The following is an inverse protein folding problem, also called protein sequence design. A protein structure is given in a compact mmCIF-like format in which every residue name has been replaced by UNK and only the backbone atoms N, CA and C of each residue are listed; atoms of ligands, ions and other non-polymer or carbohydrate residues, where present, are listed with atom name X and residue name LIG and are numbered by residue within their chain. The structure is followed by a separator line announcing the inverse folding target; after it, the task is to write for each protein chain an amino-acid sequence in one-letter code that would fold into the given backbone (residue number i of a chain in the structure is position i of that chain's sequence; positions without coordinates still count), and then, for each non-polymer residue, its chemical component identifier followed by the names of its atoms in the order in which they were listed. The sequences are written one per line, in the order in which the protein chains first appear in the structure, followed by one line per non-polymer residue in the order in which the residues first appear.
data_IF_170825698643
#
_entry.id   IF_170825698643
#
_cell.length_a   1.000
_cell.length_b   1.000
_cell.length_c   1.000
_cell.angle_alpha   90.00
_cell.angle_beta   90.00
_cell.angle_gamma   90.00
#
_symmetry.space_group_name_H-M   'P 1'
#
loop_
_entity.id
_entity.type
_entity.pdbx_description
1 polymer ?
#
# COMPACT_ATOMS: atom_id res chain seq x y z
N UNK A 1 -1.01 18.54 -16.63
CA UNK A 1 -0.20 19.45 -16.04
C UNK A 1 -0.29 21.14 -16.34
N UNK A 2 -0.54 21.22 -17.14
CA UNK A 2 -0.75 23.04 -17.91
C UNK A 2 -2.09 23.50 -16.71
N UNK A 3 -2.61 23.13 -16.71
CA UNK A 3 -3.90 23.71 -16.05
C UNK A 3 -3.82 24.20 -14.48
N UNK A 4 -2.16 22.86 -13.87
CA UNK A 4 -2.20 22.99 -13.11
C UNK A 4 -1.25 24.06 -12.86
N UNK A 5 -0.65 24.52 -13.37
CA UNK A 5 0.26 25.81 -13.46
C UNK A 5 -0.19 26.78 -13.42
N UNK A 6 -1.28 26.63 -14.30
CA UNK A 6 -2.48 28.15 -14.45
C UNK A 6 -2.96 28.34 -13.14
N UNK A 7 -3.21 27.28 -12.55
CA UNK A 7 -3.73 27.71 -11.37
C UNK A 7 -3.16 27.57 -10.22
N UNK A 8 -1.87 27.34 -9.86
CA UNK A 8 -0.32 28.14 -9.13
C UNK A 8 -0.06 29.38 -9.10
N UNK A 9 -0.25 30.08 -10.48
CA UNK A 9 0.23 31.33 -11.17
C UNK A 9 -1.17 32.36 -10.71
N UNK A 10 -2.30 31.80 -10.06
CA UNK A 10 -3.31 32.26 -9.97
C UNK A 10 -3.97 32.46 -8.32
N UNK A 11 -3.11 30.97 -7.75
CA UNK A 11 -2.81 31.01 -6.15
C UNK A 11 -2.18 32.24 -5.99
N UNK A 12 -0.91 32.43 -6.10
CA UNK A 12 0.00 33.61 -5.98
C UNK A 12 -0.53 34.82 -5.87
N UNK A 13 -1.29 35.22 -6.75
CA UNK A 13 -2.52 36.62 -6.68
C UNK A 13 -3.59 36.22 -5.20
N UNK A 14 -4.22 35.30 -5.28
CA UNK A 14 -5.17 34.82 -4.69
C UNK A 14 -5.57 34.68 -2.94
N UNK A 15 -4.00 33.77 -2.71
CA UNK A 15 -4.11 32.83 -1.27
C UNK A 15 -2.93 34.03 -0.74
N UNK A 16 -3.25 34.39 0.91
CA UNK A 16 -2.43 34.61 1.81
C UNK A 16 -1.36 33.84 1.84
N UNK A 17 -0.80 32.76 1.15
CA UNK A 17 -0.16 31.46 1.48
C UNK A 17 1.51 32.06 1.84
N UNK A 18 2.45 31.58 2.24
CA UNK A 18 3.58 32.23 2.25
C UNK A 18 4.25 31.93 0.92
N UNK A 19 5.19 32.92 0.51
CA UNK A 19 5.87 33.30 -1.10
C UNK A 19 7.06 32.17 -0.75
N UNK A 20 7.75 31.85 0.27
CA UNK A 20 8.41 30.50 0.23
C UNK A 20 7.63 29.02 -0.47
N UNK A 21 6.42 29.19 0.31
CA UNK A 21 5.76 27.79 -0.26
C UNK A 21 5.26 27.65 -1.76
N UNK A 22 4.88 28.90 -2.15
CA UNK A 22 4.46 29.00 -3.69
C UNK A 22 5.60 28.65 -4.12
N UNK A 23 7.00 29.05 -4.03
CA UNK A 23 7.72 29.09 -4.87
C UNK A 23 8.59 27.31 -4.54
N UNK A 24 8.48 26.88 -3.88
CA UNK A 24 8.35 25.53 -3.59
C UNK A 24 7.73 24.65 -4.75
N UNK A 25 6.29 25.05 -4.73
CA UNK A 25 5.30 24.29 -5.40
C UNK A 25 5.33 24.19 -6.90
N UNK A 26 6.64 25.95 -6.91
CA UNK A 26 6.40 25.92 -8.55
C UNK A 26 7.69 24.68 -8.85
N UNK A 27 8.13 25.04 -8.31
CA UNK A 27 10.16 24.43 -8.20
C UNK A 27 9.56 22.65 -8.40
N UNK A 28 8.58 22.34 -7.08
CA UNK A 28 8.23 20.58 -7.46
C UNK A 28 7.50 20.43 -8.87
N UNK A 29 6.99 21.40 -9.86
CA UNK A 29 5.77 20.99 -10.41
C UNK A 29 6.92 21.90 -11.95
N UNK A 30 7.88 22.11 -11.87
CA UNK A 30 8.88 22.39 -12.69
C UNK A 30 10.00 20.64 -12.61
N UNK A 31 9.53 20.71 -11.83
CA UNK A 31 10.85 19.03 -11.71
C UNK A 31 10.37 18.15 -12.78
N UNK A 32 11.61 17.96 -13.93
CA UNK A 32 11.75 16.81 -15.14
C UNK A 32 11.23 15.55 -14.30
N UNK A 33 11.36 15.17 -13.33
CA UNK A 33 10.95 13.89 -12.64
C UNK A 33 9.75 13.87 -11.99
N UNK A 34 9.19 14.98 -11.24
CA UNK A 34 7.42 14.52 -11.22
C UNK A 34 6.64 15.37 -12.15
N UNK A 35 7.25 15.71 -13.44
CA UNK A 35 6.79 15.83 -14.86
C UNK A 35 6.57 14.28 -15.65
N UNK A 36 7.65 13.98 -15.41
CA UNK A 36 7.71 12.42 -15.82
C UNK A 36 6.67 11.44 -15.16
N UNK A 37 6.48 11.54 -13.93
CA UNK A 37 5.63 10.31 -12.89
C UNK A 37 4.27 10.77 -13.04
N UNK A 38 3.92 12.22 -13.10
CA UNK A 38 2.56 12.38 -13.08
C UNK A 38 2.08 12.32 -14.87
N UNK A 39 3.01 12.48 -15.52
CA UNK A 39 2.20 12.24 -17.34
C UNK A 39 2.49 10.71 -17.08
N UNK A 40 3.27 9.55 -16.31
CA UNK A 40 3.20 8.41 -16.62
C UNK A 40 1.93 8.39 -15.91
N UNK A 41 1.48 8.69 -14.54
CA UNK A 41 0.36 8.17 -14.17
C UNK A 41 -1.11 8.54 -15.15
N UNK A 42 -1.28 10.38 -15.48
CA UNK A 42 -2.06 10.50 -16.45
C UNK A 42 -2.42 9.94 -17.51
N UNK A 43 -1.11 8.90 -17.92
CA UNK A 43 -1.57 7.94 -19.14
C UNK A 43 -2.00 6.64 -18.75
N UNK A 44 -1.75 6.46 -17.62
CA UNK A 44 -1.90 4.77 -16.91
C UNK A 44 -3.85 5.23 -16.95
N UNK A 45 -4.05 5.91 -15.82
CA UNK A 45 -5.09 6.26 -15.56
C UNK A 45 -6.15 6.39 -16.99
N UNK A 46 -5.85 7.21 -18.01
CA UNK A 46 -6.57 7.22 -19.18
C UNK A 46 -6.72 5.96 -19.66
N UNK A 47 -5.56 4.96 -19.67
CA UNK A 47 -5.94 3.61 -19.95
C UNK A 47 -6.95 2.77 -19.09
N UNK A 48 -7.04 3.25 -18.05
CA UNK A 48 -7.65 2.24 -16.94
C UNK A 48 -9.04 2.51 -17.42
N UNK A 49 -9.45 3.86 -17.59
CA UNK A 49 -11.26 4.43 -17.56
C UNK A 49 -11.64 4.62 -18.92
N UNK A 50 -10.22 4.25 -19.98
CA UNK A 50 -11.05 3.73 -21.19
C UNK A 50 -11.16 2.20 -21.34
N UNK A 51 -11.10 1.46 -20.58
CA UNK A 51 -11.25 -0.15 -20.41
C UNK A 51 -12.57 0.10 -20.44
N UNK A 52 -13.39 -1.69 -20.84
CA UNK A 52 -14.43 -1.84 -21.12
C UNK A 52 -14.87 -2.08 -19.36
N UNK A 53 -15.97 -1.56 -18.93
CA UNK A 53 -16.84 -1.70 -17.61
C UNK A 53 -17.03 -3.12 -17.26
N UNK A 54 -16.94 -4.15 -18.22
CA UNK A 54 -17.02 -5.70 -18.00
C UNK A 54 -15.74 -6.46 -17.34
N UNK A 55 -14.47 -5.39 -17.46
CA UNK A 55 -13.01 -6.27 -17.00
C UNK A 55 -13.05 -6.04 -15.38
N UNK A 56 -13.57 -6.75 -14.52
CA UNK A 56 -13.55 -6.80 -13.33
C UNK A 56 -13.12 -8.29 -12.68
N UNK A 57 -12.13 -8.05 -11.77
CA UNK A 57 -11.81 -9.15 -11.16
C UNK A 57 -12.67 -10.25 -11.14
N UNK A 58 -12.85 -11.50 -11.02
CA UNK A 58 -13.74 -12.55 -10.89
C UNK A 58 -14.11 -13.01 -9.23
N UNK A 59 -12.98 -13.18 -8.58
CA UNK A 59 -12.60 -13.79 -7.81
C UNK A 59 -11.22 -12.47 -7.01
N UNK A 60 -11.61 -12.86 -5.40
CA UNK A 60 -10.09 -12.78 -4.50
C UNK A 60 -9.55 -14.13 -3.83
N UNK A 61 -8.62 -14.12 -3.56
CA UNK A 61 -7.66 -15.58 -3.34
C UNK A 61 -7.49 -16.13 -3.79
N UNK A 62 -7.47 -16.21 -5.29
CA UNK A 62 -6.68 -17.16 -6.57
C UNK A 62 -5.49 -18.08 -6.21
N UNK A 63 -5.00 -17.11 -5.51
CA UNK A 63 -3.28 -17.60 -5.20
C UNK A 63 -3.26 -18.97 -4.35
N UNK A 64 -4.42 -18.51 -3.22
CA UNK A 64 -4.21 -19.02 -1.98
C UNK A 64 -4.80 -21.13 -2.69
N UNK A 65 -5.92 -20.98 -3.45
CA UNK A 65 -6.54 -21.67 -4.25
C UNK A 65 -5.81 -22.68 -4.73
N UNK A 66 -4.76 -21.79 -6.19
CA UNK A 66 -3.92 -22.40 -6.49
C UNK A 66 -2.74 -23.36 -6.03
N UNK A 67 -2.41 -22.48 -4.74
CA UNK A 67 -1.40 -23.43 -3.19
C UNK A 67 -1.93 -24.63 -3.08
N UNK A 68 -3.45 -25.25 -2.95
CA UNK A 68 -4.11 -25.48 -2.41
C UNK A 68 -4.37 -26.83 -3.22
N UNK A 69 -4.17 -26.63 -4.86
CA UNK A 69 -4.66 -27.18 -5.81
C UNK A 69 -3.30 -27.71 -5.95
N UNK A 70 -1.94 -26.99 -5.99
CA UNK A 70 -0.65 -27.38 -6.36
C UNK A 70 -0.61 -28.57 -5.08
N UNK A 71 -0.77 -28.58 -4.06
CA UNK A 71 -0.63 -30.02 -3.34
C UNK A 71 -1.50 -31.29 -3.65
N UNK A 72 -2.02 -30.59 -3.71
CA UNK A 72 -3.84 -32.13 -3.54
C UNK A 72 -3.47 -32.89 -5.47
N UNK A 73 -2.79 -32.30 -6.02
CA UNK A 73 -2.67 -32.74 -7.45
C UNK A 73 -1.03 -33.02 -7.51
N UNK A 74 -0.52 -32.85 -6.60
CA UNK A 74 1.24 -33.44 -6.52
C UNK A 74 1.03 -34.81 -6.62
N UNK A 75 0.27 -35.21 -5.66
CA UNK A 75 0.21 -36.92 -5.27
C UNK A 75 -0.75 -37.58 -6.32
N UNK A 76 -1.09 -37.13 -7.22
CA UNK A 76 -2.41 -37.78 -8.31
C UNK A 76 -1.86 -38.63 -8.70
N UNK A 77 -2.44 -39.52 -8.98
CA UNK A 77 -2.37 -40.85 -9.59
C UNK A 77 -2.71 -40.26 -11.45
N UNK A 78 -3.11 -38.80 -11.56
CA UNK A 78 -3.44 -38.35 -12.89
C UNK A 78 -2.60 -37.29 -13.41
N UNK A 79 -1.96 -38.24 -14.74
CA UNK A 79 -1.28 -37.12 -15.69
C UNK A 79 -1.32 -35.76 -15.52
N UNK A 80 -2.34 -35.72 -15.87
CA UNK A 80 -3.11 -33.66 -16.28
C UNK A 80 -3.09 -33.04 -14.53
N UNK A 81 -3.26 -33.94 -13.78
CA UNK A 81 -3.18 -33.19 -12.70
C UNK A 81 -1.99 -32.79 -11.76
N UNK A 82 -0.73 -33.97 -12.47
CA UNK A 82 0.25 -33.52 -11.77
C UNK A 82 1.25 -32.51 -12.47
N UNK A 83 0.71 -32.60 -13.84
CA UNK A 83 1.03 -31.44 -15.21
C UNK A 83 0.46 -30.09 -14.60
N UNK A 84 -0.66 -29.71 -14.24
CA UNK A 84 -0.85 -28.81 -13.57
C UNK A 84 -0.62 -28.48 -12.55
N UNK A 85 -0.30 -28.81 -11.48
CA UNK A 85 0.29 -28.66 -10.23
C UNK A 85 1.99 -28.62 -10.56
N UNK A 86 2.52 -28.80 -11.87
CA UNK A 86 3.70 -28.49 -12.34
C UNK A 86 3.80 -26.83 -12.92
N UNK A 87 2.72 -26.56 -13.52
CA UNK A 87 2.18 -25.41 -13.82
C UNK A 87 1.85 -24.34 -13.49
N UNK A 88 1.22 -24.89 -12.11
CA UNK A 88 0.88 -23.50 -10.80
C UNK A 88 1.86 -23.60 -9.91
N UNK A 89 3.48 -24.90 -9.79
CA UNK A 89 4.21 -24.17 -9.38
C UNK A 89 5.10 -23.58 -9.59
N UNK A 90 5.13 -22.89 -11.13
CA UNK A 90 5.67 -22.11 -11.79
C UNK A 90 6.10 -20.43 -11.48
N UNK A 91 7.04 -19.90 -11.04
CA UNK A 91 7.15 -18.64 -10.89
C UNK A 91 6.65 -17.97 -11.34
N UNK A 92 6.51 -17.17 -12.29
CA UNK A 92 5.50 -16.55 -12.92
C UNK A 92 4.29 -16.62 -12.96
N UNK A 93 3.71 -17.86 -12.78
CA UNK A 93 1.98 -18.45 -12.50
C UNK A 93 1.96 -17.86 -11.29
N UNK A 94 2.66 -18.01 -10.02
CA UNK A 94 2.29 -17.60 -8.33
C UNK A 94 2.08 -16.00 -8.32
N UNK A 95 3.27 -15.17 -9.74
CA UNK A 95 3.27 -13.87 -9.31
C UNK A 95 2.39 -12.93 -9.76
N UNK A 96 1.85 -14.07 -10.75
CA UNK A 96 0.28 -13.63 -11.69
C UNK A 96 -0.60 -14.04 -10.88
N UNK A 97 -0.65 -15.10 -10.40
CA UNK A 97 -1.92 -14.91 -9.40
C UNK A 97 -1.91 -14.19 -8.23
N UNK A 98 -0.79 -13.86 -7.26
CA UNK A 98 -1.15 -12.99 -6.58
C UNK A 98 -1.00 -12.14 -6.86
N UNK A 99 -0.57 -11.10 -8.41
CA UNK A 99 -1.00 -9.48 -8.69
C UNK A 99 -2.08 -9.75 -8.99
N UNK A 100 -3.21 -10.74 -9.35
CA UNK A 100 -4.36 -10.68 -9.89
C UNK A 100 -5.09 -10.71 -8.22
N UNK A 101 -5.11 -11.08 -7.14
CA UNK A 101 -5.58 -10.90 -6.12
C UNK A 101 -5.14 -9.62 -5.53
N UNK A 102 -3.84 -8.70 -5.58
CA UNK A 102 -3.80 -7.65 -5.15
C UNK A 102 -4.71 -6.91 -5.91
N UNK A 103 -4.59 -6.79 -7.32
CA UNK A 103 -5.78 -5.95 -7.86
C UNK A 103 -7.02 -6.25 -7.90
N UNK A 104 -7.67 -7.61 -7.47
CA UNK A 104 -8.88 -8.24 -7.48
C UNK A 104 -9.46 -7.24 -5.98
N UNK A 105 -8.48 -7.14 -4.51
CA UNK A 105 -8.58 -6.48 -3.51
C UNK A 105 -9.11 -5.04 -3.71
N UNK A 106 -7.96 -4.79 -4.43
CA UNK A 106 -7.73 -3.16 -4.46
C UNK A 106 -9.31 -2.48 -5.22
N UNK A 107 -9.78 -3.20 -6.18
CA UNK A 107 -10.77 -3.23 -7.08
C UNK A 107 -12.24 -2.64 -6.29
N UNK A 108 -12.46 -3.89 -5.11
CA UNK A 108 -13.29 -3.89 -4.50
C UNK A 108 -13.45 -3.24 -3.17
N UNK A 109 -12.33 -2.31 -2.64
CA UNK A 109 -12.32 -1.72 -1.68
C UNK A 109 -12.70 -0.55 -2.01
N UNK A 110 -12.40 0.19 -2.89
CA UNK A 110 -12.62 1.63 -3.56
C UNK A 110 -11.93 2.49 -4.18
N UNK A 111 -10.59 1.72 -3.87
CA UNK A 111 -9.63 2.67 -2.94
C UNK A 111 -8.51 1.92 -4.30
N UNK A 112 -7.28 3.39 -4.36
CA UNK A 112 -6.50 3.08 -5.42
C UNK A 112 -5.61 1.66 -5.10
N UNK A 113 -5.16 1.37 -5.70
CA UNK A 113 -3.94 0.08 -5.63
C UNK A 113 -3.22 0.62 -4.24
N UNK A 114 -2.69 1.71 -4.45
CA UNK A 114 -1.47 2.87 -3.74
C UNK A 114 -2.33 3.16 -1.92
N UNK A 115 -3.83 2.70 -1.89
CA UNK A 115 -4.31 2.82 -0.52
C UNK A 115 -4.38 1.64 -0.05
N UNK A 116 -4.02 0.23 -0.65
CA UNK A 116 -3.92 -1.00 0.00
C UNK A 116 -2.49 -1.64 0.23
N UNK A 117 -1.74 -0.72 -0.60
CA UNK A 117 -0.47 -1.46 -0.02
C UNK A 117 0.35 0.46 1.01
N UNK A 118 -0.41 0.78 1.94
CA UNK A 118 -0.36 1.47 3.16
C UNK A 118 1.34 0.16 3.86
N UNK A 119 2.84 0.85 3.53
CA UNK A 119 3.64 0.67 4.44
C UNK A 119 3.90 -0.65 4.45
N UNK A 120 3.68 -1.88 3.74
CA UNK A 120 4.18 -3.08 4.43
C UNK A 120 4.96 -3.56 2.61
N UNK A 121 6.41 -2.63 2.96
CA UNK A 121 7.49 -3.50 2.26
C UNK A 121 7.17 -5.21 2.44
N UNK A 122 7.33 -6.31 1.68
CA UNK A 122 7.04 -7.30 1.47
C UNK A 122 8.09 -8.26 2.76
N UNK A 123 7.27 -8.57 3.89
CA UNK A 123 7.62 -8.88 4.91
C UNK A 123 7.47 -10.44 4.27
N UNK A 124 9.09 -11.09 3.79
CA UNK A 124 9.12 -12.60 4.42
C UNK A 124 8.50 -13.13 5.07
N UNK A 125 7.92 -13.38 5.08
CA UNK A 125 6.37 -14.68 6.03
C UNK A 125 7.41 -15.74 6.15
N UNK A 126 8.29 -15.93 6.82
CA UNK A 126 9.15 -17.12 7.22
C UNK A 126 8.11 -17.76 8.05
N UNK A 127 8.13 -18.73 7.44
CA UNK A 127 6.76 -19.72 8.02
C UNK A 127 7.02 -20.32 9.39
N UNK A 128 6.56 -19.72 10.17
CA UNK A 128 6.48 -20.14 12.29
C UNK A 128 4.68 -20.56 12.55
N UNK A 129 4.64 -21.76 11.68
CA UNK A 129 3.47 -22.20 12.64
C UNK A 129 3.73 -21.92 14.05
N UNK A 130 2.63 -21.57 14.59
CA UNK A 130 2.28 -21.14 16.49
C UNK A 130 1.59 -20.57 16.17
N UNK A 131 0.24 -20.48 16.88
CA UNK A 131 -1.09 -19.83 17.05
C UNK A 131 -1.15 -18.18 17.42
N UNK A 132 -1.21 -17.16 16.63
CA UNK A 132 -0.86 -15.82 16.75
C UNK A 132 -2.46 -15.36 16.90
N UNK A 133 -1.97 -14.77 17.62
CA UNK A 133 -3.70 -14.49 18.37
C UNK A 133 -3.41 -13.17 17.98
N UNK A 134 -4.19 -12.79 17.26
CA UNK A 134 -4.59 -11.51 16.78
C UNK A 134 -4.42 -10.14 17.47
N UNK A 135 -3.25 -9.92 18.53
CA UNK A 135 -3.67 -8.64 18.87
C UNK A 135 -4.14 -7.45 18.13
N UNK A 136 -4.57 -6.91 18.69
CA UNK A 136 -5.81 -5.76 17.86
C UNK A 136 -4.83 -4.72 18.17
N UNK A 137 -3.82 -4.23 17.29
CA UNK A 137 -3.17 -2.92 17.61
C UNK A 137 -4.13 -1.80 17.14
N UNK A 138 -3.96 -0.67 18.64
CA UNK A 138 -4.83 0.56 18.10
C UNK A 138 -3.74 1.76 17.88
N UNK A 139 -3.40 2.15 16.75
CA UNK A 139 -3.03 3.30 16.50
C UNK A 139 -3.11 5.19 17.39
N UNK A 140 -2.70 5.54 17.90
CA UNK A 140 -2.79 6.83 18.74
C UNK A 140 -2.04 8.01 18.16
N UNK A 141 -2.92 8.57 17.42
CA UNK A 141 -1.48 10.00 17.09
C UNK A 141 -1.59 11.19 18.33
N UNK A 142 -0.47 11.78 18.39
CA UNK A 142 -0.21 12.45 19.62
C UNK A 142 0.31 13.69 18.53
N UNK A 143 0.01 15.10 19.40
CA UNK A 143 -0.12 16.77 18.63
C UNK A 143 0.70 16.81 20.05
N UNK A 144 1.99 17.70 19.65
CA UNK A 144 2.82 18.40 20.33
C UNK A 144 2.62 19.90 20.01
N UNK A 145 2.17 20.54 21.47
CA UNK A 145 2.06 21.90 21.18
C UNK A 145 3.31 22.72 21.37
N UNK A 146 3.86 23.64 20.53
CA UNK A 146 5.00 24.23 20.92
C UNK A 146 5.32 25.23 22.23
N UNK A 147 4.18 25.01 23.04
CA UNK A 147 4.37 26.17 24.06
C UNK A 147 4.54 25.47 25.52
N UNK A 148 4.36 23.89 25.29
CA UNK A 148 4.28 22.99 26.37
C UNK A 148 5.16 22.08 26.16
N UNK A 149 6.08 21.72 27.15
CA UNK A 149 6.74 20.00 26.90
C UNK A 149 6.17 19.08 27.37
N UNK A 150 6.20 18.29 26.52
CA UNK A 150 5.91 16.92 26.57
C UNK A 150 6.66 15.43 27.35
N UNK A 151 6.14 14.94 28.43
CA UNK A 151 6.96 14.13 29.18
C UNK A 151 6.38 13.14 28.73
N UNK A 152 7.17 11.61 28.79
CA UNK A 152 7.31 10.34 29.17
C UNK A 152 7.85 9.55 30.34
N UNK A 153 7.37 8.83 30.18
CA UNK A 153 7.92 7.57 31.23
C UNK A 153 7.75 6.11 30.56
N UNK A 154 9.31 5.39 30.52
CA UNK A 154 9.46 3.90 29.62
C UNK A 154 9.59 3.26 30.77
N UNK A 155 9.15 1.80 30.46
CA UNK A 155 9.17 0.61 31.66
C UNK A 155 9.79 -0.16 30.74
N UNK A 156 10.63 -1.36 31.55
CA UNK A 156 10.68 -2.44 30.78
C UNK A 156 10.28 -4.00 30.70
N UNK A 157 9.27 -4.07 30.14
CA UNK A 157 8.35 -5.33 29.77
C UNK A 157 9.05 -6.83 30.22
N UNK A 158 8.68 -7.85 31.25
CA UNK A 158 9.29 -9.48 31.21
C UNK A 158 9.65 -9.63 29.52
N UNK A 159 9.93 -9.16 28.76
CA UNK A 159 10.55 -9.66 27.83
C UNK A 159 11.54 -8.54 27.15
N UNK A 160 12.04 -7.73 28.39
CA UNK A 160 13.04 -7.31 27.71
C UNK A 160 12.71 -5.94 27.12
N UNK A 161 12.03 -5.99 26.65
CA UNK A 161 11.17 -4.74 25.87
C UNK A 161 10.82 -3.26 26.26
N UNK A 162 11.32 -2.41 25.29
CA UNK A 162 10.92 -1.20 26.13
C UNK A 162 9.61 -0.40 25.53
N UNK A 163 8.65 -0.22 26.82
CA UNK A 163 7.03 0.06 26.51
C UNK A 163 6.99 1.52 27.23
N UNK A 164 6.00 2.32 26.55
CA UNK A 164 5.27 3.61 27.03
C UNK A 164 4.55 3.56 28.19
N UNK A 165 5.16 3.59 29.49
CA UNK A 165 4.37 3.91 30.80
C UNK A 165 3.02 4.57 30.53
N UNK A 166 3.42 5.93 30.57
CA UNK A 166 2.97 7.07 30.94
C UNK A 166 3.43 8.06 29.92
N UNK A 167 2.66 9.17 29.42
CA UNK A 167 2.46 10.19 28.69
C UNK A 167 2.22 11.29 29.64
N UNK A 168 2.91 12.44 29.31
CA UNK A 168 2.06 13.79 30.26
C UNK A 168 2.22 15.11 29.29
N UNK A 169 1.45 15.63 29.40
CA UNK A 169 0.97 17.39 28.72
C UNK A 169 1.79 18.11 29.85
N UNK A 170 3.09 19.02 30.32
CA UNK A 170 3.70 19.40 30.78
C UNK A 170 2.62 20.73 31.13
N UNK A 171 2.79 20.96 32.18
CA UNK A 171 1.83 22.03 33.52
C UNK A 171 3.00 22.27 34.40
#
# INVERSE_FOLDING_TARGET
MDHIKENIYDLEKRTGAKDTDILFLKSLIEDPLVRSIVNAQDSLEKRISSRPDDVKPVATGTAKIAKDLTTSCRLSSNLHARELSAILSKPHVKALLETHDTVAVSSRNGGSVWESTGSQLPLVEEEHTDAMATQAIRVVGLRKMPSEPLGLTVEVDEDGNLIVARIMSGG
#
